data_IF_303473179820
#
_entry.id   IF_303473179820
#
_cell.length_a   1.000
_cell.length_b   1.000
_cell.length_c   1.000
_cell.angle_alpha   90.00
_cell.angle_beta   90.00
_cell.angle_gamma   90.00
#
_symmetry.space_group_name_H-M   'P 1'
#
loop_
_entity.id
_entity.type
_entity.pdbx_description
1 polymer ?
#
# COMPACT_ATOMS: atom_id res chain seq x y z
N UNK A 1 -4.05 -10.83 -3.99
CA UNK A 1 -3.15 -10.06 -4.18
C UNK A 1 -1.91 -9.55 -3.35
N UNK A 2 -0.86 -9.99 -3.62
CA UNK A 2 0.40 -9.49 -2.77
C UNK A 2 0.22 -8.33 -1.80
N UNK A 3 0.55 -7.12 -2.61
CA UNK A 3 0.61 -5.89 -2.59
C UNK A 3 -0.32 -5.54 -1.57
N UNK A 4 -1.58 -5.71 -2.23
CA UNK A 4 -2.63 -5.07 -1.71
C UNK A 4 -3.06 -5.62 -0.54
N UNK A 5 -2.83 -6.96 0.14
CA UNK A 5 -2.70 -7.16 1.48
C UNK A 5 -1.78 -7.08 2.14
N UNK A 6 -0.75 -6.58 2.01
CA UNK A 6 1.04 -6.11 2.63
C UNK A 6 0.37 -4.65 2.79
N UNK A 7 -0.56 -3.76 2.46
CA UNK A 7 -1.02 -2.62 2.32
C UNK A 7 -1.75 -2.69 3.73
N UNK A 8 -2.87 -3.35 3.43
CA UNK A 8 -4.14 -3.22 4.39
C UNK A 8 -4.03 -3.99 5.75
N UNK A 9 -2.87 -4.86 5.71
CA UNK A 9 -2.16 -5.14 7.23
C UNK A 9 -1.63 -4.13 7.83
N UNK A 10 -1.40 -2.87 7.22
CA UNK A 10 -0.87 -1.72 7.61
C UNK A 10 -1.90 -0.92 8.98
N UNK A 11 -1.56 -1.07 10.26
CA UNK A 11 -2.44 -0.01 10.83
C UNK A 11 -2.92 1.15 10.17
N UNK A 12 -3.99 1.49 10.35
CA UNK A 12 -3.90 2.73 9.96
C UNK A 12 -4.53 3.33 7.92
N UNK A 13 -4.47 1.65 7.49
CA UNK A 13 -5.57 1.51 6.20
C UNK A 13 -6.68 1.40 6.43
N UNK A 14 -7.25 2.52 5.50
CA UNK A 14 -8.67 2.23 5.62
C UNK A 14 -9.15 1.40 4.47
N UNK A 15 -8.60 1.42 3.40
CA UNK A 15 -8.69 1.22 1.96
C UNK A 15 -8.06 0.91 1.05
N UNK A 16 -7.40 0.01 0.36
CA UNK A 16 -6.77 -0.23 -0.79
C UNK A 16 -7.11 -0.74 -1.70
N UNK A 17 -6.88 -0.10 -3.40
CA UNK A 17 -7.22 -0.29 -4.41
C UNK A 17 -6.52 -1.02 -5.48
N UNK A 18 -5.88 -1.78 -5.91
CA UNK A 18 -4.76 -1.68 -6.63
C UNK A 18 -5.28 -2.01 -8.08
N UNK A 19 -4.76 -1.40 -8.79
CA UNK A 19 -4.89 -1.95 -9.96
C UNK A 19 -3.81 -2.25 -11.24
N UNK A 20 -3.42 -3.66 -11.41
CA UNK A 20 -2.33 -4.06 -12.04
C UNK A 20 -2.26 -3.76 -13.83
N UNK A 21 -3.74 -3.72 -14.05
CA UNK A 21 -3.51 -3.26 -15.77
C UNK A 21 -3.16 -1.51 -15.50
N UNK A 22 -3.17 -1.01 -14.60
CA UNK A 22 -2.63 0.46 -14.95
C UNK A 22 -1.28 1.05 -14.04
N UNK A 23 -1.20 -0.26 -13.50
CA UNK A 23 -0.02 -0.62 -12.59
C UNK A 23 0.17 0.47 -11.53
N UNK A 24 -1.15 1.06 -10.97
CA UNK A 24 -1.19 1.92 -9.84
C UNK A 24 -2.00 1.61 -8.68
N UNK A 25 -1.68 1.80 -7.85
CA UNK A 25 -2.25 1.32 -6.21
C UNK A 25 -2.79 2.83 -5.72
N UNK A 26 -4.18 2.99 -5.52
CA UNK A 26 -4.69 3.68 -4.27
C UNK A 26 -4.81 3.10 -2.88
N UNK A 27 -4.47 4.05 -1.99
CA UNK A 27 -4.31 3.83 -1.17
C UNK A 27 -4.98 4.64 -0.12
N UNK A 28 -6.11 4.75 0.48
CA UNK A 28 -6.74 5.71 2.12
C UNK A 28 -6.21 5.04 2.92
N UNK A 29 -5.59 5.67 3.68
CA UNK A 29 -4.83 5.70 5.25
C UNK A 29 -5.05 7.03 5.88
N UNK A 30 -5.12 6.75 6.84
CA UNK A 30 -5.07 7.57 8.42
C UNK A 30 -3.17 8.49 8.43
N UNK A 31 -3.46 9.17 8.61
CA UNK A 31 -1.71 10.50 8.51
C UNK A 31 -1.50 10.51 9.84
N UNK A 32 -2.78 10.17 10.96
CA UNK A 32 -2.16 10.26 12.20
C UNK A 32 -1.55 8.13 12.31
N UNK A 33 -1.96 7.62 11.92
CA UNK A 33 -1.22 6.57 12.47
C UNK A 33 -0.23 5.33 11.16
N UNK A 34 -0.19 5.73 9.53
CA UNK A 34 0.25 5.50 8.57
C UNK A 34 0.63 6.46 7.71
N UNK A 35 2.32 6.21 7.13
CA UNK A 35 2.65 7.99 6.08
C UNK A 35 3.11 6.61 5.03
N UNK A 36 3.12 7.33 4.25
CA UNK A 36 3.50 7.14 2.46
C UNK A 36 4.65 6.19 2.75
N UNK A 37 5.71 6.43 3.36
CA UNK A 37 7.22 5.84 3.46
C UNK A 37 6.79 4.74 4.54
N UNK A 38 6.03 4.42 5.06
CA UNK A 38 5.94 2.98 5.72
C UNK A 38 4.73 2.39 4.56
N UNK A 39 4.07 2.66 3.98
CA UNK A 39 3.25 2.45 2.54
C UNK A 39 4.06 1.46 1.63
N UNK A 40 4.98 2.46 0.99
CA UNK A 40 6.16 2.41 0.11
C UNK A 40 6.93 0.88 1.04
N UNK A 41 7.24 0.94 1.48
CA UNK A 41 8.14 -0.09 2.76
C UNK A 41 7.76 -1.45 2.32
N UNK A 42 5.94 -1.47 2.82
CA UNK A 42 5.55 -2.82 3.19
C UNK A 42 5.61 -3.02 1.16
N UNK A 43 5.13 -2.35 0.36
CA UNK A 43 5.33 -2.92 -0.47
C UNK A 43 6.40 -3.28 -1.38
N UNK A 44 7.88 -2.54 -0.96
CA UNK A 44 9.03 -3.31 -0.91
C UNK A 44 9.04 -4.31 -0.73
N UNK A 45 8.53 -4.34 0.54
CA UNK A 45 8.68 -6.18 1.69
C UNK A 45 8.31 -7.11 0.72
N UNK A 46 6.76 -6.49 -0.46
CA UNK A 46 6.37 -7.70 -1.16
C UNK A 46 6.99 -7.75 -2.70
N UNK A 47 8.25 -7.52 -2.97
CA UNK A 47 9.01 -7.55 -4.12
C UNK A 47 8.25 -6.40 -4.89
N UNK A 48 7.57 -5.13 -4.65
CA UNK A 48 7.41 -4.23 -5.78
C UNK A 48 8.02 -3.12 -5.57
N UNK A 49 8.38 -2.60 -6.34
CA UNK A 49 8.96 -1.00 -6.59
C UNK A 49 8.19 -0.20 -7.18
N UNK A 50 7.26 0.59 -5.98
CA UNK A 50 6.63 1.57 -6.69
C UNK A 50 7.56 2.77 -7.30
N UNK A 51 7.89 3.38 -8.27
CA UNK A 51 8.22 3.77 -9.15
C UNK A 51 7.16 5.55 -8.81
#
# INVERSE_FOLDING_TARGET
MRVEKAIEGLQGVQKVDVSLENKQAVVEFDEGKTDVEKIKAAIKETGYEPV
#
